data_IF_744003229519
#
_entry.id   IF_744003229519
#
_cell.length_a   1.000
_cell.length_b   1.000
_cell.length_c   1.000
_cell.angle_alpha   90.00
_cell.angle_beta   90.00
_cell.angle_gamma   90.00
#
_symmetry.space_group_name_H-M   'P 1'
#
loop_
_entity.id
_entity.type
_entity.pdbx_description
1 polymer ?
#
# COMPACT_ATOMS: atom_id res chain seq x y z
N UNK A 1 -20.77 26.42 -11.22
CA UNK A 1 -20.68 24.97 -11.68
C UNK A 1 -19.46 24.92 -11.41
N UNK A 2 -18.76 24.16 -10.46
CA UNK A 2 -17.40 23.69 -10.81
C UNK A 2 -17.09 22.35 -11.58
N UNK A 3 -16.61 22.72 -12.65
CA UNK A 3 -16.77 21.64 -13.54
C UNK A 3 -16.67 20.05 -13.74
N UNK A 4 -17.18 19.48 -13.52
CA UNK A 4 -16.95 17.99 -13.06
C UNK A 4 -16.34 16.82 -14.00
N UNK A 5 -15.29 18.34 -15.48
CA UNK A 5 -14.47 17.84 -16.36
C UNK A 5 -13.04 17.52 -15.78
N UNK A 6 -12.37 18.47 -14.62
CA UNK A 6 -11.47 18.95 -14.47
C UNK A 6 -10.66 18.07 -13.95
N UNK A 7 -11.48 16.90 -12.70
CA UNK A 7 -10.40 15.76 -12.34
C UNK A 7 -9.93 14.77 -13.07
N UNK A 8 -10.87 14.33 -14.23
CA UNK A 8 -10.11 13.23 -15.05
C UNK A 8 -8.99 13.46 -16.02
N UNK A 9 -8.42 15.01 -16.47
CA UNK A 9 -7.27 15.10 -17.12
C UNK A 9 -5.96 15.13 -16.17
N UNK A 10 -6.25 15.38 -14.69
CA UNK A 10 -4.88 15.62 -14.05
C UNK A 10 -4.48 14.02 -13.90
N UNK A 11 -5.45 12.84 -14.03
CA UNK A 11 -4.68 11.58 -14.00
C UNK A 11 -4.54 11.15 -15.18
N UNK A 12 -4.96 11.36 -16.11
CA UNK A 12 -4.17 10.88 -17.16
C UNK A 12 -2.78 10.40 -17.43
N UNK A 13 -1.77 11.50 -17.02
CA UNK A 13 -0.79 10.65 -17.51
C UNK A 13 -0.04 9.53 -16.65
N UNK A 14 -0.81 9.48 -15.27
CA UNK A 14 -0.86 8.20 -14.61
C UNK A 14 -1.01 7.28 -14.99
N UNK A 15 -2.46 7.24 -15.50
CA UNK A 15 -3.03 6.34 -16.39
C UNK A 15 -1.99 5.97 -17.33
N UNK A 16 -1.44 6.88 -18.23
CA UNK A 16 -0.99 6.37 -19.36
C UNK A 16 0.28 5.98 -19.20
N UNK A 17 1.16 6.33 -17.90
CA UNK A 17 2.19 5.70 -17.59
C UNK A 17 2.49 3.97 -16.98
N UNK A 18 0.82 3.80 -16.45
CA UNK A 18 0.16 2.32 -15.92
C UNK A 18 -0.04 1.81 -16.50
N UNK A 19 -0.57 1.95 -17.79
CA UNK A 19 -0.54 0.95 -19.34
C UNK A 19 1.07 -0.17 -19.57
N UNK A 20 1.91 0.87 -19.41
CA UNK A 20 3.08 -0.05 -19.76
C UNK A 20 3.24 -1.32 -19.11
N UNK A 21 4.32 -2.23 -19.69
CA UNK A 21 4.58 -3.20 -19.37
C UNK A 21 5.76 -2.90 -18.02
N UNK A 22 5.83 -4.04 -16.76
CA UNK A 22 6.02 -4.01 -15.81
C UNK A 22 7.94 -3.64 -16.41
N UNK A 23 8.00 -4.68 -16.82
CA UNK A 23 9.89 -4.43 -17.01
C UNK A 23 10.39 -2.78 -17.04
N UNK A 24 9.18 -2.19 -18.20
CA UNK A 24 9.79 -0.66 -18.44
C UNK A 24 9.07 0.30 -17.38
N UNK A 25 8.54 0.24 -16.49
CA UNK A 25 8.32 0.65 -15.54
C UNK A 25 9.53 0.53 -14.46
N UNK A 26 10.19 -0.69 -14.08
CA UNK A 26 11.40 -0.66 -13.44
C UNK A 26 12.40 -0.39 -14.25
N UNK A 27 12.67 -0.45 -15.47
CA UNK A 27 13.69 0.75 -15.72
C UNK A 27 13.32 2.59 -15.50
N UNK A 28 12.11 2.77 -16.02
CA UNK A 28 11.61 3.94 -15.57
C UNK A 28 12.01 4.41 -14.13
N UNK A 29 11.73 3.21 -12.87
CA UNK A 29 12.27 3.35 -11.75
C UNK A 29 13.75 3.87 -11.20
N UNK A 30 14.66 2.96 -12.29
CA UNK A 30 16.21 3.16 -12.12
C UNK A 30 16.85 4.48 -12.23
N UNK A 31 15.57 4.92 -13.84
CA UNK A 31 15.70 6.93 -13.94
C UNK A 31 15.67 7.54 -12.93
N UNK A 32 14.49 7.23 -12.01
CA UNK A 32 14.12 7.95 -11.11
C UNK A 32 14.83 7.68 -9.47
N UNK A 33 15.53 7.00 -9.57
CA UNK A 33 16.06 6.77 -8.60
C UNK A 33 17.39 7.60 -8.82
N UNK A 34 18.01 7.27 -9.95
CA UNK A 34 19.43 8.49 -10.22
C UNK A 34 18.81 9.76 -9.97
N UNK A 35 17.81 10.27 -10.77
CA UNK A 35 16.74 12.02 -9.77
C UNK A 35 16.99 11.96 -8.68
N UNK A 36 16.75 11.56 -7.74
CA UNK A 36 15.77 11.35 -6.68
C UNK A 36 17.03 11.36 -5.94
N UNK A 37 17.64 10.27 -6.14
CA UNK A 37 19.32 10.47 -5.09
C UNK A 37 20.23 10.89 -5.21
N UNK A 38 20.91 11.36 -6.57
CA UNK A 38 21.78 12.11 -6.93
C UNK A 38 21.64 13.54 -6.86
N UNK A 39 20.25 14.08 -8.03
CA UNK A 39 20.05 15.50 -8.48
C UNK A 39 19.44 15.79 -6.95
N UNK A 40 17.95 15.20 -6.64
CA UNK A 40 17.09 15.92 -6.09
C UNK A 40 17.61 15.95 -4.50
N UNK A 41 18.70 15.13 -3.81
CA UNK A 41 18.85 14.20 -2.88
C UNK A 41 17.88 14.16 -1.67
N UNK A 42 16.79 14.07 -2.43
CA UNK A 42 15.46 13.99 -1.23
C UNK A 42 15.24 13.52 -0.12
N UNK A 43 15.42 14.32 1.18
CA UNK A 43 15.47 14.01 2.56
C UNK A 43 16.53 12.98 2.98
N UNK A 44 17.55 13.37 1.83
CA UNK A 44 18.97 12.22 2.49
C UNK A 44 19.03 12.20 3.62
N UNK A 45 19.57 13.38 4.12
CA UNK A 45 19.87 13.41 5.53
C UNK A 45 19.32 12.80 6.17
N UNK A 46 17.63 12.74 6.50
CA UNK A 46 16.98 12.41 7.43
C UNK A 46 17.12 10.83 7.67
N UNK A 47 17.06 10.34 5.81
CA UNK A 47 17.05 8.89 5.75
C UNK A 47 18.64 8.45 6.63
N UNK A 48 19.73 9.45 6.26
CA UNK A 48 21.05 8.31 6.49
C UNK A 48 20.67 8.47 7.98
N UNK A 49 20.50 9.61 8.81
CA UNK A 49 20.22 9.67 10.47
C UNK A 49 19.62 8.43 10.73
N UNK A 50 18.38 8.24 10.09
CA UNK A 50 17.18 6.90 10.52
C UNK A 50 18.12 5.85 10.39
N UNK A 51 18.72 5.49 9.07
CA UNK A 51 19.44 4.22 8.93
C UNK A 51 20.51 4.01 9.99
N UNK A 52 21.43 5.08 10.39
CA UNK A 52 22.70 5.32 11.16
C UNK A 52 22.00 4.53 12.93
N UNK A 53 21.16 5.64 13.36
CA UNK A 53 20.09 5.19 14.44
C UNK A 53 19.36 3.59 14.38
N UNK A 54 19.10 2.86 13.55
CA UNK A 54 18.69 1.54 13.51
C UNK A 54 19.62 0.47 13.33
N UNK A 55 20.88 1.04 12.97
CA UNK A 55 22.03 0.06 12.60
C UNK A 55 23.02 0.66 12.95
N UNK A 56 22.98 0.94 14.22
CA UNK A 56 24.75 1.46 14.76
C UNK A 56 26.06 0.92 14.90
N UNK A 57 26.00 -0.32 15.22
CA UNK A 57 26.64 -1.26 14.36
C UNK A 57 27.78 -1.12 13.39
N UNK A 58 26.81 -1.35 12.50
CA UNK A 58 26.96 -1.75 10.75
C UNK A 58 28.54 -0.89 10.23
N UNK A 59 29.01 -1.24 9.53
CA UNK A 59 30.43 0.02 9.46
C UNK A 59 29.64 1.05 8.02
N UNK A 60 30.20 2.32 7.63
CA UNK A 60 29.72 3.36 7.30
C UNK A 60 29.15 2.97 5.60
N UNK A 61 29.80 2.03 4.87
CA UNK A 61 30.15 1.38 3.50
C UNK A 61 28.65 0.63 3.53
N UNK A 62 28.27 -0.46 4.50
CA UNK A 62 26.85 -0.70 4.38
C UNK A 62 25.65 -0.26 4.95
N UNK A 63 25.91 0.88 5.63
CA UNK A 63 24.81 2.27 5.79
C UNK A 63 24.64 2.43 4.37
N UNK A 64 25.47 3.43 3.95
CA UNK A 64 25.73 4.03 2.05
C UNK A 64 24.80 3.07 1.56
N UNK A 65 25.14 1.52 1.33
CA UNK A 65 24.59 0.56 0.90
C UNK A 65 22.84 0.33 0.92
N UNK A 66 22.51 0.56 2.66
CA UNK A 66 21.23 0.10 3.22
C UNK A 66 20.59 1.49 2.30
N UNK A 67 21.12 2.47 2.40
CA UNK A 67 20.32 4.05 2.62
C UNK A 67 20.03 3.86 0.74
N UNK A 68 21.04 3.44 -0.42
CA UNK A 68 21.00 3.61 -2.06
C UNK A 68 20.06 2.63 -1.97
N UNK A 69 19.99 1.39 -1.97
CA UNK A 69 18.76 0.50 -1.66
C UNK A 69 17.56 0.91 -1.10
N UNK A 70 17.27 1.49 -0.30
CA UNK A 70 16.52 2.37 -0.08
C UNK A 70 15.94 3.04 -0.58
N UNK A 71 16.59 4.18 -1.37
CA UNK A 71 15.83 5.07 -2.42
C UNK A 71 15.57 4.05 -3.76
N UNK A 72 16.38 3.35 -3.74
CA UNK A 72 15.88 2.49 -5.02
C UNK A 72 14.35 1.74 -4.56
N UNK A 73 13.99 0.83 -3.61
CA UNK A 73 13.43 0.08 -3.48
C UNK A 73 11.97 1.61 -3.18
N UNK A 74 12.09 2.68 -2.85
CA UNK A 74 11.06 3.55 -2.98
C UNK A 74 10.51 3.80 -4.03
N UNK A 75 11.43 4.61 -5.54
CA UNK A 75 11.13 4.22 -6.81
C UNK A 75 10.67 2.98 -7.40
N UNK A 76 10.78 2.15 -6.90
CA UNK A 76 10.04 0.82 -6.77
C UNK A 76 8.65 0.94 -7.03
N UNK A 77 8.40 1.14 -5.69
CA UNK A 77 6.62 1.53 -4.76
C UNK A 77 6.33 2.19 -5.47
N UNK A 78 6.85 3.71 -6.27
CA UNK A 78 6.17 5.10 -6.15
C UNK A 78 5.98 4.49 -7.80
N UNK A 79 6.54 3.33 -8.56
CA UNK A 79 6.14 3.29 -9.78
C UNK A 79 5.53 2.15 -10.07
N UNK A 80 5.22 1.08 -8.75
CA UNK A 80 3.92 -0.32 -8.78
C UNK A 80 3.18 0.26 -8.07
N UNK A 81 3.16 1.52 -7.14
CA UNK A 81 1.81 2.22 -6.91
C UNK A 81 1.36 2.77 -8.33
N UNK A 82 1.50 3.30 -9.16
CA UNK A 82 1.27 3.76 -10.21
C UNK A 82 0.46 2.88 -11.12
N UNK A 83 1.22 1.26 -10.89
CA UNK A 83 1.03 0.17 -11.62
C UNK A 83 -0.64 0.04 -11.18
N UNK A 84 -1.22 0.09 -10.03
CA UNK A 84 -2.49 -0.41 -9.43
C UNK A 84 -3.48 0.18 -10.27
N UNK A 85 -3.82 1.28 -10.65
CA UNK A 85 -4.68 1.60 -12.07
C UNK A 85 -4.81 0.69 -12.45
N UNK A 86 -3.95 -0.18 -13.25
CA UNK A 86 -4.15 -1.10 -14.55
C UNK A 86 -4.10 -2.49 -14.18
N UNK A 87 -3.21 -2.50 -13.01
CA UNK A 87 -2.90 -4.53 -13.20
C UNK A 87 -4.14 -5.40 -13.06
N UNK A 88 -3.82 -6.71 -14.00
CA UNK A 88 -4.64 -7.46 -13.80
C UNK A 88 -5.01 -7.86 -12.61
N UNK A 89 -6.27 -9.31 -12.32
CA UNK A 89 -6.05 -9.91 -11.26
C UNK A 89 -5.16 -10.80 -11.41
N UNK A 90 -5.00 -11.32 -12.94
CA UNK A 90 -3.76 -12.36 -12.58
C UNK A 90 -2.48 -11.96 -12.68
N UNK A 91 -2.02 -10.70 -13.01
CA UNK A 91 -0.94 -10.25 -12.53
C UNK A 91 -0.77 -9.86 -11.20
N UNK A 92 -1.92 -9.45 -10.13
CA UNK A 92 -1.48 -9.22 -9.07
C UNK A 92 -1.54 -10.05 -7.85
N UNK A 93 -2.09 -11.28 -7.97
CA UNK A 93 -2.33 -12.75 -7.70
C UNK A 93 -0.78 -13.52 -7.90
N UNK A 94 -0.26 -13.03 -8.89
CA UNK A 94 1.12 -13.73 -9.38
C UNK A 94 2.39 -13.09 -8.42
N UNK A 95 1.95 -11.64 -8.18
CA UNK A 95 3.03 -10.46 -7.23
C UNK A 95 3.01 -10.63 -6.13
N UNK A 96 1.66 -10.93 -5.89
CA UNK A 96 1.23 -10.72 -4.35
C UNK A 96 1.38 -12.10 -3.88
N UNK A 97 2.20 -12.89 -2.90
CA UNK A 97 2.03 -14.19 -2.02
C UNK A 97 1.66 -14.12 -0.78
N UNK A 98 0.81 -14.50 -0.71
CA UNK A 98 0.41 -14.58 1.08
C UNK A 98 0.83 -16.07 1.50
N UNK A 99 1.93 -16.07 2.60
CA UNK A 99 2.14 -17.34 3.34
C UNK A 99 0.91 -17.23 4.49
N UNK A 100 0.55 -18.89 4.56
CA UNK A 100 -0.50 -19.43 5.58
C UNK A 100 -1.44 -18.88 5.20
N UNK A 101 -2.39 -18.35 4.14
CA UNK A 101 -3.79 -17.71 3.51
C UNK A 101 -4.65 -18.89 4.44
N UNK A 102 -4.69 -19.93 4.52
CA UNK A 102 -5.35 -21.00 5.45
C UNK A 102 -5.42 -20.58 6.87
N UNK A 103 -4.95 -19.92 7.75
CA UNK A 103 -5.11 -19.86 8.96
C UNK A 103 -6.17 -18.77 9.09
N UNK A 104 -6.15 -17.82 8.46
CA UNK A 104 -6.89 -17.02 7.88
C UNK A 104 -8.64 -17.57 8.32
N UNK A 105 -8.58 -18.31 7.32
CA UNK A 105 -9.61 -18.80 6.60
C UNK A 105 -10.77 -19.63 7.65
N UNK A 106 -9.25 -20.73 8.76
CA UNK A 106 -9.31 -21.46 9.47
C UNK A 106 -10.08 -20.67 11.07
N UNK A 107 -10.10 -19.19 11.31
CA UNK A 107 -9.88 -18.71 12.08
C UNK A 107 -11.65 -17.82 11.87
N UNK A 108 -12.07 -17.29 11.13
CA UNK A 108 -13.20 -16.64 10.17
C UNK A 108 -13.94 -18.55 10.16
N UNK A 109 -13.35 -19.59 9.62
CA UNK A 109 -14.37 -20.69 10.00
C UNK A 109 -15.21 -20.78 11.35
N UNK A 110 -14.56 -20.51 12.07
CA UNK A 110 -14.55 -20.53 13.71
C UNK A 110 -15.24 -19.29 14.54
N UNK A 111 -15.81 -18.67 13.70
CA UNK A 111 -16.97 -16.90 13.88
C UNK A 111 -15.96 -16.10 14.75
N UNK A 112 -14.31 -16.29 14.94
CA UNK A 112 -13.66 -15.58 15.66
C UNK A 112 -13.36 -13.95 14.55
N UNK A 113 -13.07 -13.02 15.70
CA UNK A 113 -12.59 -11.78 14.82
C UNK A 113 -11.29 -11.70 14.76
N UNK A 114 -10.92 -11.40 13.22
CA UNK A 114 -9.19 -11.38 13.00
C UNK A 114 -8.46 -10.05 12.78
N UNK A 115 -7.97 -9.75 13.86
CA UNK A 115 -7.38 -8.01 13.22
C UNK A 115 -5.82 -8.56 12.15
N UNK A 116 -5.71 -8.20 11.28
CA UNK A 116 -4.56 -7.84 10.26
C UNK A 116 -3.99 -6.73 10.14
N UNK A 117 -2.60 -6.76 11.36
CA UNK A 117 -1.90 -5.40 11.58
C UNK A 117 -0.83 -5.55 10.21
N UNK A 118 -0.34 -4.44 9.63
CA UNK A 118 0.80 -4.24 8.57
C UNK A 118 1.45 -3.22 8.81
N UNK A 119 2.80 -2.91 8.34
CA UNK A 119 3.50 -1.71 8.67
C UNK A 119 3.58 -1.05 7.18
N UNK A 120 4.10 0.40 7.39
CA UNK A 120 4.60 0.78 5.87
C UNK A 120 5.72 0.24 5.81
N UNK A 121 5.87 -1.40 5.51
CA UNK A 121 7.04 -2.22 4.72
C UNK A 121 6.59 -2.40 3.27
N UNK A 122 7.90 -2.23 2.55
CA UNK A 122 7.23 -3.44 1.71
C UNK A 122 6.55 -2.29 0.61
N UNK A 123 6.00 -3.05 -0.48
CA UNK A 123 4.65 -2.21 -1.04
C UNK A 123 3.56 -2.84 -0.11
N UNK A 124 3.36 -1.99 0.77
CA UNK A 124 1.85 -1.67 1.93
C UNK A 124 0.68 -1.42 0.83
N UNK A 125 0.73 -0.93 -0.71
CA UNK A 125 0.06 -0.61 -1.03
C UNK A 125 -1.26 -1.77 -1.88
N UNK A 126 -0.70 -2.20 -2.04
CA UNK A 126 -0.54 -3.37 -2.76
C UNK A 126 -1.46 -4.62 -1.97
N UNK A 127 -1.70 -4.63 -0.47
CA UNK A 127 -2.79 -4.99 0.07
C UNK A 127 -3.89 -4.52 0.02
N UNK A 128 -4.27 -3.67 -1.50
CA UNK A 128 -5.66 -3.31 -1.67
C UNK A 128 -6.29 -4.85 -2.08
N UNK A 129 -4.92 -5.69 -2.95
CA UNK A 129 -5.08 -7.05 -3.02
C UNK A 129 -5.49 -8.59 -2.36
N UNK A 130 -5.69 -8.06 -1.01
CA UNK A 130 -5.52 -8.92 -0.33
C UNK A 130 -7.08 -10.05 -0.47
N UNK A 131 -7.84 -8.78 -0.77
CA UNK A 131 -9.30 -9.79 -0.96
C UNK A 131 -9.78 -10.67 -1.99
N UNK A 132 -8.25 -11.18 -2.89
CA UNK A 132 -8.53 -11.89 -4.26
C UNK A 132 -7.89 -12.96 -3.71
N UNK A 133 -7.74 -13.45 -2.34
CA UNK A 133 -7.08 -15.14 -2.09
C UNK A 133 -7.91 -15.08 -0.61
N UNK A 134 -9.01 -14.48 -0.56
CA UNK A 134 -9.95 -15.19 1.04
C UNK A 134 -11.52 -15.10 0.00
N UNK A 135 -11.88 -16.30 0.43
CA UNK A 135 -13.10 -16.80 -0.33
C UNK A 135 -14.54 -16.02 0.49
N UNK A 136 -13.88 -14.89 1.24
CA UNK A 136 -15.08 -14.67 2.42
C UNK A 136 -15.81 -13.33 2.34
N UNK A 137 -17.13 -13.38 2.09
CA UNK A 137 -18.12 -12.27 2.04
C UNK A 137 -17.99 -10.72 2.83
N UNK A 138 -16.95 -11.23 3.92
CA UNK A 138 -16.80 -10.25 5.07
C UNK A 138 -16.13 -9.26 4.85
N UNK A 139 -17.02 -8.22 4.74
CA UNK A 139 -16.42 -6.76 5.19
C UNK A 139 -15.13 -6.55 5.10
N UNK A 140 -14.60 -6.52 4.99
CA UNK A 140 -13.19 -5.66 5.01
C UNK A 140 -13.09 -3.80 5.18
N UNK A 141 -13.36 -3.83 6.44
CA UNK A 141 -12.97 -2.73 7.37
C UNK A 141 -12.01 -1.88 7.37
N UNK A 142 -11.24 -1.36 6.09
CA UNK A 142 -10.05 -0.64 6.00
C UNK A 142 -10.72 1.10 6.48
N UNK A 143 -10.14 1.59 7.89
CA UNK A 143 -10.01 2.77 8.34
C UNK A 143 -9.19 3.79 7.27
N UNK A 144 -9.52 3.68 6.19
CA UNK A 144 -8.41 4.63 4.93
C UNK A 144 -8.35 6.18 4.98
N UNK A 145 -7.10 6.69 5.49
CA UNK A 145 -6.87 7.69 5.50
C UNK A 145 -7.69 8.29 4.21
N UNK A 146 -9.09 9.69 4.38
CA UNK A 146 -9.08 10.00 2.74
C UNK A 146 -8.24 10.71 2.07
N UNK A 147 -7.25 10.11 1.50
CA UNK A 147 -6.51 10.69 0.85
C UNK A 147 -7.43 10.52 -1.15
N UNK A 148 -6.98 12.32 -1.59
CA UNK A 148 -7.24 12.14 -2.51
C UNK A 148 -7.35 11.47 -3.94
N UNK A 149 -5.74 10.91 -3.86
CA UNK A 149 -5.39 9.59 -4.50
C UNK A 149 -6.42 7.86 -4.12
N UNK A 150 -6.31 7.73 -2.61
CA UNK A 150 -7.47 6.71 -2.44
C UNK A 150 -8.54 6.86 -2.99
N UNK A 151 -8.98 7.59 -3.04
CA UNK A 151 -10.18 8.47 -3.98
C UNK A 151 -10.55 8.14 -5.32
N UNK A 152 -9.69 8.42 -6.32
CA UNK A 152 -9.65 8.50 -7.37
C UNK A 152 -9.10 6.49 -7.81
N UNK A 153 -8.04 6.17 -6.86
CA UNK A 153 -7.83 5.03 -7.27
C UNK A 153 -9.09 3.90 -7.14
N UNK A 154 -9.93 4.28 -5.85
CA UNK A 154 -11.29 3.24 -5.97
C UNK A 154 -11.96 3.57 -6.85
N UNK A 155 -11.93 4.71 -6.88
CA UNK A 155 -13.02 5.57 -8.39
C UNK A 155 -12.82 4.88 -9.63
N UNK A 156 -11.38 4.51 -10.12
CA UNK A 156 -10.87 3.70 -10.85
C UNK A 156 -10.66 2.57 -11.37
N UNK A 157 -10.79 2.27 -10.01
CA UNK A 157 -10.86 0.27 -9.65
C UNK A 157 -12.30 0.13 -9.63
N UNK A 158 -13.55 0.89 -9.98
CA UNK A 158 -14.75 0.20 -10.15
C UNK A 158 -14.93 -0.59 -11.35
N UNK A 159 -13.88 -1.29 -11.04
CA UNK A 159 -13.85 -2.63 -12.33
C UNK A 159 -13.69 -3.50 -11.23
N UNK A 160 -14.41 -4.48 -11.73
CA UNK A 160 -14.91 -6.14 -10.66
C UNK A 160 -13.85 -6.65 -10.09
N UNK A 161 -12.85 -5.73 -9.30
CA UNK A 161 -11.58 -6.34 -9.20
C UNK A 161 -11.81 -6.61 -6.97
N UNK A 162 -12.05 -5.31 -6.97
CA UNK A 162 -12.22 -5.45 -5.41
C UNK A 162 -13.57 -4.46 -4.61
N UNK A 163 -14.53 -5.20 -4.31
CA UNK A 163 -15.69 -4.69 -3.75
C UNK A 163 -15.61 -4.40 -2.59
N UNK A 164 -14.66 -3.37 -2.10
CA UNK A 164 -14.53 -2.72 -0.56
C UNK A 164 -15.65 -2.12 -0.45
N UNK A 165 -16.63 -2.59 0.87
CA UNK A 165 -17.28 -1.35 1.44
C UNK A 165 -16.67 -0.63 2.33
N UNK A 166 -16.58 0.73 1.74
CA UNK A 166 -15.71 1.83 3.06
C UNK A 166 -17.17 2.08 3.81
N UNK A 167 -17.46 1.35 4.80
CA UNK A 167 -18.47 2.10 5.82
C UNK A 167 -17.53 2.90 6.90
N UNK A 168 -18.17 3.91 6.92
CA UNK A 168 -17.99 4.83 8.13
C UNK A 168 -17.47 4.31 9.68
N UNK A 169 -16.48 4.41 10.13
CA UNK A 169 -16.18 3.92 11.45
C UNK A 169 -17.38 4.19 12.50
N UNK A 170 -17.62 3.27 12.80
CA UNK A 170 -18.97 2.97 13.52
C UNK A 170 -18.32 3.43 15.25
N UNK A 171 -19.64 4.33 15.40
CA UNK A 171 -19.28 5.29 16.66
C UNK A 171 -19.31 4.16 17.55
N UNK A 172 -18.04 4.48 18.19
CA UNK A 172 -17.90 3.66 19.46
C UNK A 172 -17.90 4.01 20.29
N UNK A 173 -19.13 4.15 20.83
CA UNK A 173 -19.76 4.91 21.98
C UNK A 173 -18.56 5.08 23.10
N UNK A 174 -18.53 6.14 24.35
CA UNK A 174 -18.14 6.73 24.98
C UNK A 174 -16.99 5.56 25.62
N UNK A 175 -15.77 5.90 25.64
CA UNK A 175 -14.48 4.29 26.18
C UNK A 175 -14.91 4.64 27.42
N UNK A 176 -15.29 4.74 27.98
CA UNK A 176 -16.09 4.07 29.20
C UNK A 176 -16.39 2.63 29.16
N UNK A 177 -17.68 2.22 27.91
CA UNK A 177 -17.85 0.82 27.79
C UNK A 177 -17.20 -0.04 27.43
N UNK A 178 -15.78 0.25 27.06
CA UNK A 178 -14.83 -0.71 27.23
C UNK A 178 -14.19 -1.36 27.90
N UNK A 179 -14.03 -0.40 29.34
CA UNK A 179 -13.85 -0.85 30.22
C UNK A 179 -14.04 -2.24 30.97
N UNK A 180 -15.47 -2.18 30.97
CA UNK A 180 -16.29 -3.07 31.30
C UNK A 180 -16.65 -4.45 30.52
N UNK A 181 -15.76 -4.77 29.21
CA UNK A 181 -15.92 -5.49 28.23
C UNK A 181 -14.74 -6.29 28.50
N UNK A 182 -13.63 -6.05 28.79
CA UNK A 182 -11.99 -6.38 29.38
C UNK A 182 -11.90 -7.05 30.56
N UNK A 183 -12.81 -7.01 31.23
CA UNK A 183 -13.10 -7.83 32.65
C UNK A 183 -13.69 -9.12 32.81
N UNK A 184 -14.08 -9.41 31.55
CA UNK A 184 -14.88 -10.73 31.36
C UNK A 184 -14.03 -11.78 30.35
N UNK A 185 -13.22 -11.67 30.21
CA UNK A 185 -11.88 -12.38 29.46
C UNK A 185 -10.73 -12.86 30.71
#
# INVERSE_FOLDING_TARGET
MKNKMLPKIRYLPFYAISTLPMPVLYLLSDILFVVVYYLMKYRRNLVSDNIKKSFPQKPQITLRKIEKNFYRHFCDILVESIKTLTISKRSAMKRLRIENPDLVEHYLSENKNILLYTAHQGNWEWLIFLPLFFLTDQTLYTNQLKTTISIAYLKLSENDLVSIALNPPRDIGPLSTLNERMSLC
#
